data_IF_377493327305
#
_entry.id   IF_377493327305
#
_cell.length_a   1.000
_cell.length_b   1.000
_cell.length_c   1.000
_cell.angle_alpha   90.00
_cell.angle_beta   90.00
_cell.angle_gamma   90.00
#
_symmetry.space_group_name_H-M   'P 1'
#
loop_
_entity.id
_entity.type
_entity.pdbx_description
1 polymer ?
#
# COMPACT_ATOMS: atom_id res chain seq x y z
N UNK A 1 6.94 9.96 17.01
CA UNK A 1 5.51 9.93 15.62
C UNK A 1 4.77 11.29 16.58
N UNK A 2 3.98 12.37 15.74
CA UNK A 2 3.14 13.04 16.09
C UNK A 2 2.06 12.46 16.78
N UNK A 3 1.16 13.35 16.40
CA UNK A 3 -0.46 13.34 17.48
C UNK A 3 -1.52 12.35 16.28
N UNK A 4 -0.78 12.36 14.93
CA UNK A 4 -1.80 11.29 14.06
C UNK A 4 -1.58 10.39 14.09
N UNK A 5 -0.75 9.33 15.24
CA UNK A 5 -0.87 8.07 15.65
C UNK A 5 -1.64 7.64 17.02
N UNK A 6 -2.65 7.38 16.61
CA UNK A 6 -3.47 7.03 18.29
C UNK A 6 -3.00 5.97 18.85
N UNK A 7 -2.27 6.38 20.17
CA UNK A 7 -1.83 5.35 21.18
C UNK A 7 -2.48 3.88 21.28
N UNK A 8 -3.92 4.16 21.37
CA UNK A 8 -4.56 3.53 22.38
C UNK A 8 -5.38 2.24 21.26
N UNK A 9 -5.45 2.91 19.90
CA UNK A 9 -6.38 2.45 18.80
C UNK A 9 -5.30 1.62 17.67
N UNK A 10 -4.20 2.06 17.38
CA UNK A 10 -2.74 1.32 17.26
C UNK A 10 -3.00 1.59 15.34
N UNK A 11 -3.33 2.88 15.83
CA UNK A 11 -3.83 3.52 14.01
C UNK A 11 -3.19 4.64 13.79
N UNK A 12 -3.98 5.64 12.80
CA UNK A 12 -3.20 7.08 12.02
C UNK A 12 -4.93 7.75 11.95
N UNK A 13 -5.05 8.92 12.57
CA UNK A 13 -6.27 9.92 12.58
C UNK A 13 -5.23 10.59 10.80
N UNK A 14 -6.19 11.71 10.66
CA UNK A 14 -6.51 11.69 9.27
C UNK A 14 -5.27 12.79 8.32
N UNK A 15 -5.28 13.97 9.28
CA UNK A 15 -3.81 14.60 9.34
C UNK A 15 -3.75 15.62 10.80
N UNK A 16 -2.25 16.71 10.68
CA UNK A 16 -2.35 17.72 12.15
C UNK A 16 -3.10 18.79 11.79
N UNK A 17 -3.50 19.38 12.78
CA UNK A 17 -4.13 21.14 12.54
C UNK A 17 -3.03 21.97 12.82
N UNK A 18 -2.12 21.22 13.51
CA UNK A 18 -0.93 22.23 14.50
C UNK A 18 0.10 22.08 13.31
N UNK A 19 1.19 22.72 13.20
CA UNK A 19 2.43 23.10 12.36
C UNK A 19 3.31 21.76 13.54
N UNK A 20 2.82 21.45 14.86
CA UNK A 20 3.73 20.50 15.72
C UNK A 20 3.91 18.86 15.54
N UNK A 21 2.45 19.26 14.58
CA UNK A 21 1.86 17.73 14.52
C UNK A 21 1.10 17.38 15.85
N UNK A 22 0.91 17.59 17.21
CA UNK A 22 0.88 17.90 18.32
C UNK A 22 -0.84 17.60 18.05
N UNK A 23 -1.85 18.10 17.45
CA UNK A 23 -3.21 17.59 17.64
C UNK A 23 -3.44 16.89 16.63
N UNK A 24 -4.45 16.17 15.91
CA UNK A 24 -4.99 15.70 14.56
C UNK A 24 -6.07 15.84 14.72
N UNK A 25 -6.82 16.34 13.27
CA UNK A 25 -7.86 16.14 13.17
C UNK A 25 -8.23 14.53 13.27
N UNK A 26 -8.76 14.87 13.86
CA UNK A 26 -9.61 13.28 15.04
C UNK A 26 -10.08 12.04 14.06
N UNK A 27 -11.11 12.23 12.98
CA UNK A 27 -11.47 11.56 11.89
C UNK A 27 -10.25 10.55 11.33
N UNK A 28 -10.82 9.50 10.73
CA UNK A 28 -9.97 8.46 10.44
C UNK A 28 -10.38 7.57 8.80
N UNK A 29 -9.69 7.93 8.07
CA UNK A 29 -10.31 7.34 6.75
C UNK A 29 -9.34 6.11 6.55
N UNK A 30 -9.80 5.38 5.65
CA UNK A 30 -9.32 3.67 5.02
C UNK A 30 -8.26 3.79 4.70
N UNK A 31 -7.76 4.74 3.41
CA UNK A 31 -6.67 4.84 2.84
C UNK A 31 -6.29 5.78 3.27
N UNK A 32 -5.66 6.04 4.51
CA UNK A 32 -4.44 6.72 5.02
C UNK A 32 -4.14 5.47 5.83
N UNK A 33 -4.74 4.62 6.68
CA UNK A 33 -4.37 3.54 7.11
C UNK A 33 -3.25 2.70 6.35
N UNK A 34 -3.99 2.06 5.05
CA UNK A 34 -3.05 1.48 3.68
C UNK A 34 -2.80 2.21 3.38
N UNK A 35 -2.04 3.68 2.69
CA UNK A 35 -0.83 4.53 2.66
C UNK A 35 0.07 4.51 3.39
N UNK A 36 -0.20 4.55 4.48
CA UNK A 36 0.54 4.47 5.89
C UNK A 36 1.55 3.31 6.20
N UNK A 37 0.23 1.73 6.29
CA UNK A 37 0.85 0.90 6.29
C UNK A 37 2.12 0.77 4.95
N UNK A 38 2.36 0.95 3.96
CA UNK A 38 2.67 0.53 2.75
C UNK A 38 4.40 1.34 3.13
N UNK A 39 3.96 2.53 3.46
CA UNK A 39 5.60 3.38 3.89
C UNK A 39 5.95 2.50 5.17
N UNK A 40 5.32 2.28 6.46
CA UNK A 40 6.14 2.05 7.54
C UNK A 40 6.56 0.23 7.17
N UNK A 41 5.85 -0.48 5.86
CA UNK A 41 6.63 -1.87 5.69
C UNK A 41 7.98 -1.26 4.77
N UNK A 42 7.67 0.13 3.74
CA UNK A 42 8.90 0.28 3.26
C UNK A 42 10.03 0.84 4.12
N UNK A 43 9.87 1.36 4.98
CA UNK A 43 10.88 1.86 5.98
C UNK A 43 11.24 0.58 6.99
N UNK A 44 10.41 -0.44 7.34
CA UNK A 44 11.12 -1.43 8.31
C UNK A 44 12.03 -2.09 7.02
N UNK A 45 11.70 -2.08 5.90
CA UNK A 45 12.44 -2.96 4.90
C UNK A 45 13.59 -2.43 4.37
N UNK A 46 14.03 -1.08 4.51
CA UNK A 46 14.92 -0.41 4.35
C UNK A 46 15.58 -0.08 5.80
N UNK A 47 15.31 0.23 7.21
CA UNK A 47 16.05 -0.07 7.67
C UNK A 47 16.46 -1.08 8.96
N UNK A 48 15.43 -2.17 9.38
CA UNK A 48 14.71 -3.15 9.94
C UNK A 48 14.77 -2.83 11.45
N UNK A 49 14.30 -1.52 10.97
CA UNK A 49 13.97 -1.21 12.70
C UNK A 49 12.65 -1.91 13.18
N UNK A 50 12.57 -2.52 14.80
CA UNK A 50 11.21 -3.33 14.51
C UNK A 50 10.14 -2.31 15.16
N UNK A 51 10.52 -0.82 15.57
CA UNK A 51 8.99 0.09 15.43
C UNK A 51 8.43 0.54 14.37
N UNK A 52 9.34 0.52 13.54
CA UNK A 52 8.12 0.37 11.64
C UNK A 52 7.68 -0.96 11.35
N UNK A 53 7.82 -1.90 11.77
CA UNK A 53 7.16 -3.30 12.06
C UNK A 53 6.07 -3.70 13.02
N UNK A 54 6.43 -3.13 13.99
CA UNK A 54 5.11 -2.83 15.15
C UNK A 54 3.74 -2.07 14.50
N UNK A 55 4.04 -0.87 14.02
CA UNK A 55 3.37 0.43 13.23
C UNK A 55 2.18 -0.12 12.52
N UNK A 56 3.07 -0.82 11.56
CA UNK A 56 2.46 -1.13 10.42
C UNK A 56 1.42 -2.72 10.67
N UNK A 57 1.76 -3.44 11.52
CA UNK A 57 0.99 -4.53 12.43
C UNK A 57 -0.46 -3.64 12.98
N UNK A 58 0.60 -3.07 13.36
CA UNK A 58 -0.74 -2.19 14.85
C UNK A 58 -2.15 -2.01 13.67
N UNK A 59 -1.64 -1.02 12.84
CA UNK A 59 -2.37 -0.48 12.02
C UNK A 59 -3.52 -1.13 10.86
N UNK A 60 -2.70 -2.22 10.75
CA UNK A 60 -3.48 -3.18 9.53
C UNK A 60 -4.48 -4.44 10.81
N UNK A 61 -3.67 -4.77 12.01
CA UNK A 61 -4.65 -5.13 12.96
C UNK A 61 -5.86 -4.05 13.86
N UNK A 62 -5.66 -2.91 13.47
CA UNK A 62 -6.92 -1.86 13.57
C UNK A 62 -8.10 -2.05 12.37
N UNK A 63 -7.55 -2.04 11.32
CA UNK A 63 -8.30 -2.35 10.40
C UNK A 63 -9.38 -3.21 10.57
N UNK A 64 -8.68 -4.39 10.72
CA UNK A 64 -9.57 -5.56 10.76
C UNK A 64 -10.60 -5.99 12.26
N UNK A 65 -10.31 -5.01 13.32
CA UNK A 65 -10.55 -5.47 14.65
C UNK A 65 -11.95 -4.17 14.86
N UNK A 66 -11.90 -3.27 14.05
CA UNK A 66 -12.50 -1.74 13.92
C UNK A 66 -13.38 -1.68 13.02
N UNK A 67 -13.18 -1.88 11.73
CA UNK A 67 -13.23 -1.50 10.22
C UNK A 67 -13.46 -2.36 9.56
N UNK A 68 -13.14 -3.53 9.97
CA UNK A 68 -13.62 -4.83 8.89
C UNK A 68 -15.57 -4.78 8.84
N UNK A 69 -16.55 -4.77 7.82
CA UNK A 69 -17.29 -5.42 8.24
C UNK A 69 -17.36 -6.74 7.93
N UNK A 70 -18.73 -7.67 8.32
CA UNK A 70 -19.41 -8.73 8.76
C UNK A 70 -18.72 -9.61 7.12
N UNK A 71 -18.83 -8.57 6.29
CA UNK A 71 -18.80 -9.21 4.64
C UNK A 71 -17.35 -9.46 4.15
N UNK A 72 -16.06 -9.43 4.74
CA UNK A 72 -15.18 -8.64 4.43
C UNK A 72 -14.78 -7.73 3.79
N UNK A 73 -15.82 -6.96 3.87
CA UNK A 73 -15.49 -5.42 3.22
C UNK A 73 -15.17 -4.64 4.34
N UNK A 74 -14.41 -3.46 3.79
CA UNK A 74 -13.76 -2.43 5.11
C UNK A 74 -14.30 -0.98 4.60
N UNK A 75 -15.13 -0.49 5.92
CA UNK A 75 -16.02 0.52 6.04
C UNK A 75 -14.51 1.74 5.96
N UNK A 76 -14.86 3.36 5.11
CA UNK A 76 -14.35 3.94 4.42
C UNK A 76 -13.98 4.73 5.77
N UNK A 77 -14.52 5.42 6.92
CA UNK A 77 -13.90 6.19 7.73
C UNK A 77 -14.38 6.19 9.06
N UNK A 78 -14.20 6.80 9.64
CA UNK A 78 -14.52 6.82 10.86
C UNK A 78 -14.47 8.64 11.57
N UNK A 79 -15.63 9.44 11.85
CA UNK A 79 -15.83 10.53 12.43
C UNK A 79 -15.13 10.92 12.82
N UNK A 80 -14.78 12.53 12.99
CA UNK A 80 -14.10 13.51 14.26
C UNK A 80 -14.64 13.39 15.52
N UNK A 81 -15.93 13.44 15.68
CA UNK A 81 -16.77 13.81 16.03
C UNK A 81 -18.01 12.68 17.53
N UNK A 82 -17.73 13.31 18.31
CA UNK A 82 -18.44 12.59 19.80
C UNK A 82 -19.12 12.93 19.94
N UNK A 83 -20.62 12.55 20.58
CA UNK A 83 -21.51 13.64 21.44
C UNK A 83 -21.72 14.88 20.98
N UNK A 84 -21.58 15.16 19.75
CA UNK A 84 -21.35 16.38 19.15
C UNK A 84 -20.11 17.59 19.21
N UNK A 85 -19.24 16.75 19.99
CA UNK A 85 -17.95 17.61 20.01
C UNK A 85 -16.74 16.75 19.70
N UNK A 86 -15.88 17.71 18.27
CA UNK A 86 -14.57 16.93 18.20
C UNK A 86 -13.53 16.61 18.90
N UNK A 87 -13.37 15.46 18.57
CA UNK A 87 -12.44 15.00 19.76
C UNK A 87 -12.77 14.33 20.87
N UNK A 88 -13.13 14.16 21.38
CA UNK A 88 -14.52 14.36 23.05
C UNK A 88 -14.30 12.37 23.46
N UNK A 89 -14.34 11.60 22.09
CA UNK A 89 -13.54 10.43 22.23
C UNK A 89 -12.69 9.74 22.54
N UNK A 90 -11.48 10.82 21.66
CA UNK A 90 -9.89 10.44 21.85
C UNK A 90 -8.74 11.20 23.27
N UNK A 91 -9.65 12.88 24.00
CA UNK A 91 -8.61 13.08 24.56
C UNK A 91 -9.00 12.46 26.07
N UNK A 92 -8.33 12.71 27.16
CA UNK A 92 -8.08 12.67 28.38
C UNK A 92 -7.80 13.59 29.12
N UNK A 93 -8.88 13.62 30.62
CA UNK A 93 -8.13 14.32 31.67
C UNK A 93 -7.14 13.87 32.49
N UNK A 94 -6.37 14.02 33.33
CA UNK A 94 -5.27 13.77 34.23
C UNK A 94 -6.13 13.02 35.25
N UNK A 95 -7.48 13.45 35.69
CA UNK A 95 -8.29 12.63 36.92
C UNK A 95 -9.45 11.44 35.98
N UNK A 96 -9.22 11.25 34.66
CA UNK A 96 -9.74 10.26 34.29
C UNK A 96 -8.66 9.12 34.12
N UNK A 97 -7.49 9.37 33.47
CA UNK A 97 -6.20 8.87 33.48
C UNK A 97 -5.72 8.18 34.91
N UNK A 98 -5.80 8.89 35.91
CA UNK A 98 -5.47 8.14 37.15
C UNK A 98 -6.77 7.57 37.71
N UNK A 99 -8.07 7.57 37.57
CA UNK A 99 -8.92 6.34 37.80
C UNK A 99 -8.75 5.42 37.25
N UNK A 100 -8.24 5.22 36.04
CA UNK A 100 -8.46 4.35 35.24
C UNK A 100 -7.24 3.22 35.81
N UNK A 101 -5.45 4.00 35.66
CA UNK A 101 -4.39 3.77 35.91
C UNK A 101 -3.91 3.15 37.53
N UNK A 102 -4.98 3.96 38.39
CA UNK A 102 -4.57 3.99 39.40
C UNK A 102 -3.36 3.87 40.08
N UNK A 103 -2.65 3.21 40.93
CA UNK A 103 -1.12 2.79 41.31
C UNK A 103 -0.25 2.94 39.83
N UNK A 104 -0.71 2.40 39.02
CA UNK A 104 -0.07 2.56 37.62
C UNK A 104 0.24 3.72 36.78
N UNK A 105 -0.59 4.77 37.29
CA UNK A 105 -0.33 6.17 36.86
C UNK A 105 1.51 7.01 37.15
N UNK A 106 1.61 6.23 38.46
CA UNK A 106 3.24 6.49 38.42
C UNK A 106 4.22 6.32 37.44
N UNK A 107 3.95 4.93 36.62
CA UNK A 107 4.60 4.25 35.24
C UNK A 107 4.33 4.95 34.04
N UNK A 108 2.72 5.35 34.29
CA UNK A 108 2.62 5.89 32.87
C UNK A 108 3.21 7.38 32.85
N UNK A 109 3.11 8.42 34.24
CA UNK A 109 3.72 9.76 34.13
C UNK A 109 5.27 9.69 33.53
N UNK A 110 5.96 8.66 33.57
CA UNK A 110 7.59 8.48 33.34
C UNK A 110 7.67 8.44 31.80
N UNK A 111 6.54 8.31 30.93
CA UNK A 111 6.75 7.80 29.26
C UNK A 111 5.93 8.67 28.73
N UNK A 112 4.68 9.03 29.19
CA UNK A 112 3.75 10.28 28.21
C UNK A 112 3.86 11.36 28.93
N UNK A 113 3.99 12.48 28.10
CA UNK A 113 3.39 13.76 27.96
C UNK A 113 2.04 14.35 28.37
N UNK A 114 1.88 15.31 30.09
CA UNK A 114 0.74 15.81 30.19
C UNK A 114 0.97 16.92 30.83
N UNK A 115 2.07 17.75 30.02
CA UNK A 115 2.24 19.06 30.08
C UNK A 115 1.18 20.05 29.38
N UNK A 116 1.16 21.02 29.41
CA UNK A 116 -0.09 22.14 28.75
C UNK A 116 0.52 22.34 27.45
N UNK A 117 1.70 21.58 26.88
CA UNK A 117 2.08 21.37 25.08
C UNK A 117 1.13 20.52 24.91
N UNK A 118 0.14 19.28 25.26
CA UNK A 118 -0.16 18.31 24.70
C UNK A 118 -1.91 18.23 25.41
N UNK A 119 -2.08 19.41 26.12
CA UNK A 119 -3.66 20.21 26.43
C UNK A 119 -4.51 20.56 25.19
N UNK A 120 -5.35 19.67 25.18
CA UNK A 120 -6.41 20.14 23.99
C UNK A 120 -7.73 20.39 24.36
N UNK A 121 -8.60 21.12 24.41
CA UNK A 121 -9.90 21.59 24.99
C UNK A 121 -9.79 21.19 25.97
N UNK A 122 -9.12 21.35 27.24
CA UNK A 122 -8.83 21.30 28.74
C UNK A 122 -8.70 19.38 29.04
N UNK A 123 -7.95 19.13 28.27
CA UNK A 123 -7.81 17.72 28.32
C UNK A 123 -6.88 17.49 27.75
N UNK A 124 -6.32 16.30 27.52
CA UNK A 124 -4.92 16.13 26.76
C UNK A 124 -5.01 15.00 25.48
N UNK A 125 -4.42 15.08 24.82
CA UNK A 125 -3.85 14.07 23.30
C UNK A 125 -2.43 13.51 23.68
N UNK A 126 -2.44 12.01 23.75
CA UNK A 126 -1.25 11.37 24.65
C UNK A 126 -0.45 11.20 24.20
N UNK A 127 0.65 11.66 24.16
CA UNK A 127 2.14 11.85 23.57
C UNK A 127 3.06 11.32 24.55
N UNK A 128 3.97 10.21 23.52
CA UNK A 128 5.43 10.08 24.09
C UNK A 128 5.97 10.94 24.63
N UNK A 129 6.97 11.69 25.90
CA UNK A 129 8.07 12.61 26.18
C UNK A 129 9.10 12.43 25.68
N UNK A 130 9.62 11.32 25.24
CA UNK A 130 10.70 10.92 23.97
C UNK A 130 10.84 9.73 23.71
N UNK A 131 9.61 9.72 22.30
CA UNK A 131 9.33 8.25 21.63
C UNK A 131 11.01 7.65 21.17
N UNK A 132 11.73 8.32 20.75
CA UNK A 132 13.40 8.65 20.20
C UNK A 132 14.34 7.34 21.86
N UNK A 133 14.12 7.41 22.77
CA UNK A 133 14.46 6.97 23.45
C UNK A 133 13.92 5.65 24.11
N UNK A 134 13.37 6.00 23.93
CA UNK A 134 11.89 5.03 24.28
C UNK A 134 13.15 2.93 23.62
N UNK A 135 13.38 1.92 24.75
CA UNK A 135 13.59 0.78 23.94
C UNK A 135 12.33 -0.42 23.94
N UNK A 136 12.48 -1.16 23.01
CA UNK A 136 11.70 -2.55 23.18
C UNK A 136 11.18 -2.88 24.55
N UNK A 137 12.07 -2.91 25.51
CA UNK A 137 11.23 -3.10 26.69
C UNK A 137 10.55 -2.34 27.09
N UNK A 138 10.86 -1.00 26.68
CA UNK A 138 9.58 0.20 27.58
C UNK A 138 8.18 -0.47 27.07
N UNK A 139 8.35 -0.70 26.11
CA UNK A 139 7.01 -0.72 25.08
C UNK A 139 6.02 -2.43 26.25
N UNK A 140 7.23 -3.40 26.53
CA UNK A 140 6.37 -4.35 27.09
C UNK A 140 5.72 -3.71 28.69
N UNK A 141 6.59 -3.06 29.13
CA UNK A 141 5.80 -1.95 30.15
C UNK A 141 4.60 -1.10 30.03
N UNK A 142 4.62 -0.45 28.78
CA UNK A 142 3.72 0.55 28.33
C UNK A 142 2.57 0.05 27.72
N UNK A 143 2.59 -0.64 26.96
CA UNK A 143 1.26 -2.14 26.75
C UNK A 143 0.22 -2.36 27.43
N UNK A 144 0.31 -2.70 28.74
CA UNK A 144 -0.39 -3.09 29.66
C UNK A 144 -1.37 -1.64 29.79
N UNK A 145 -0.71 -0.53 30.34
CA UNK A 145 -1.32 0.47 30.47
C UNK A 145 -2.02 1.37 29.52
N UNK A 146 -1.93 1.18 28.28
CA UNK A 146 -2.58 1.74 26.96
C UNK A 146 -3.56 0.73 27.08
N UNK A 147 -3.34 -0.33 26.72
CA UNK A 147 -4.56 -1.39 27.28
C UNK A 147 -5.55 -1.12 27.72
N UNK A 148 -5.40 -0.32 29.19
CA UNK A 148 -6.54 0.04 30.38
C UNK A 148 -7.09 1.26 29.86
N UNK A 149 -6.19 1.98 29.59
CA UNK A 149 -7.13 2.91 29.08
C UNK A 149 -7.75 3.03 27.56
N UNK A 150 -7.46 2.03 26.77
CA UNK A 150 -8.47 1.59 25.70
C UNK A 150 -9.20 1.42 25.68
N UNK A 151 -9.41 0.19 26.73
CA UNK A 151 -10.50 -0.61 27.37
C UNK A 151 -11.55 0.40 27.99
N UNK A 152 -11.12 1.17 28.95
CA UNK A 152 -11.74 2.59 29.59
C UNK A 152 -12.41 3.52 28.19
N UNK A 153 -11.89 3.62 27.47
CA UNK A 153 -12.02 4.26 25.97
C UNK A 153 -13.38 3.62 25.23
N UNK A 154 -13.36 2.07 25.14
CA UNK A 154 -14.42 1.43 24.45
C UNK A 154 -15.67 1.84 24.94
N UNK A 155 -15.96 2.37 26.63
CA UNK A 155 -16.85 2.49 27.09
C UNK A 155 -17.80 4.01 26.64
N UNK A 156 -16.62 5.42 25.92
CA UNK A 156 -17.22 5.90 25.97
C UNK A 156 -18.51 6.07 24.57
N UNK A 157 -19.18 7.15 24.04
CA UNK A 157 -19.55 7.22 23.22
C UNK A 157 -18.78 7.20 21.58
N UNK A 158 -18.76 6.35 20.62
CA UNK A 158 -18.08 6.16 19.64
C UNK A 158 -18.19 7.48 18.54
N UNK A 159 -17.40 7.81 17.84
CA UNK A 159 -17.48 8.37 16.71
C UNK A 159 -17.97 7.57 15.81
N UNK A 160 -19.39 8.58 14.75
CA UNK A 160 -19.77 7.60 13.86
C UNK A 160 -19.04 6.89 12.62
N UNK A 161 -19.44 5.67 12.61
CA UNK A 161 -19.38 4.99 11.34
C UNK A 161 -19.92 4.96 10.44
N UNK A 162 -19.14 5.68 9.23
CA UNK A 162 -19.09 5.69 7.51
C UNK A 162 -19.06 4.45 7.07
N UNK A 163 -20.20 3.67 7.12
CA UNK A 163 -20.73 2.41 6.63
C UNK A 163 -20.37 1.98 5.37
N UNK A 164 -20.09 3.21 4.54
CA UNK A 164 -19.23 3.00 3.26
C UNK A 164 -17.94 1.80 2.68
N UNK A 165 -18.65 1.08 1.74
CA UNK A 165 -17.37 0.56 1.40
C UNK A 165 -16.91 1.18 -0.24
N UNK A 166 -15.83 1.41 -0.11
CA UNK A 166 -15.39 1.97 -0.99
C UNK A 166 -14.35 1.14 -2.02
N UNK A 167 -14.53 0.97 -3.45
CA UNK A 167 -13.52 0.27 -4.30
C UNK A 167 -12.23 0.79 -4.33
N UNK A 168 -11.83 1.86 -4.42
CA UNK A 168 -10.53 2.27 -4.64
C UNK A 168 -10.14 2.15 -3.40
N UNK A 169 -10.51 2.84 -2.24
CA UNK A 169 -9.97 2.63 -0.84
C UNK A 169 -9.97 1.18 -0.11
N UNK A 170 -10.56 0.24 -0.72
CA UNK A 170 -10.61 -1.18 0.28
C UNK A 170 -9.44 -2.09 -1.05
N UNK A 171 -9.13 -1.59 -2.28
CA UNK A 171 -8.09 -2.11 -2.88
C UNK A 171 -6.75 -1.89 -3.09
N UNK A 172 -6.70 -0.13 -1.84
CA UNK A 172 -5.41 0.11 -1.77
C UNK A 172 -5.12 -0.77 -0.07
N UNK A 173 -6.07 -1.37 0.46
CA UNK A 173 -5.74 -1.74 2.34
C UNK A 173 -5.82 -3.60 1.69
N UNK A 174 -6.50 -3.90 0.44
CA UNK A 174 -5.60 -5.33 -0.16
C UNK A 174 -4.69 -5.32 -0.98
N UNK A 175 -4.16 -4.12 -1.57
CA UNK A 175 -2.64 -4.20 -1.43
C UNK A 175 -1.67 -4.06 -0.67
N UNK A 176 -1.83 -3.10 0.58
CA UNK A 176 -0.97 -3.25 1.80
C UNK A 176 -1.33 -4.86 2.45
N UNK A 177 -2.50 -5.13 3.21
CA UNK A 177 -2.52 -6.82 3.34
C UNK A 177 -1.51 -7.67 2.64
N UNK A 178 -1.60 -7.79 1.14
CA UNK A 178 -0.45 -8.35 0.77
C UNK A 178 0.87 -8.32 0.47
N UNK A 179 1.26 -7.16 0.92
CA UNK A 179 2.35 -6.78 1.16
C UNK A 179 2.86 -6.90 2.31
N UNK A 180 2.25 -6.77 3.38
CA UNK A 180 2.20 -6.92 4.54
C UNK A 180 2.72 -8.77 5.40
N UNK A 181 1.55 -9.81 4.22
CA UNK A 181 1.64 -11.06 4.12
C UNK A 181 3.55 -11.49 3.67
N UNK A 182 3.99 -11.15 4.03
CA UNK A 182 5.55 -11.02 3.73
C UNK A 182 6.26 -11.41 5.05
N UNK A 183 5.28 -10.71 6.16
CA UNK A 183 6.37 -10.70 7.60
C UNK A 183 4.89 -11.28 8.43
N UNK A 184 3.42 -11.57 7.84
CA UNK A 184 2.90 -12.12 8.65
C UNK A 184 1.56 -13.08 7.61
N UNK A 185 1.42 -14.30 7.89
CA UNK A 185 0.51 -15.07 6.95
C UNK A 185 -0.74 -15.00 7.67
N UNK A 186 -1.27 -14.29 8.41
CA UNK A 186 -2.72 -13.92 8.89
C UNK A 186 -3.09 -12.85 7.62
N UNK A 187 -2.60 -11.72 7.02
CA UNK A 187 -2.23 -10.84 6.05
C UNK A 187 -2.85 -11.56 4.92
N UNK A 188 -2.41 -12.37 4.08
CA UNK A 188 -2.66 -13.11 3.29
C UNK A 188 -4.04 -13.62 3.00
N UNK A 189 -4.41 -14.10 4.02
CA UNK A 189 -5.90 -14.81 4.50
C UNK A 189 -7.08 -13.29 4.03
N UNK A 190 -6.88 -12.47 5.12
CA UNK A 190 -7.27 -11.16 4.61
C UNK A 190 -7.47 -10.71 3.32
N UNK A 191 -6.23 -10.55 3.21
CA UNK A 191 -5.78 -9.83 1.66
C UNK A 191 -6.87 -11.09 0.38
N UNK A 192 -7.13 -12.19 0.86
CA UNK A 192 -7.56 -13.26 -0.25
C UNK A 192 -9.22 -12.64 0.27
N UNK A 193 -9.92 -13.11 1.44
CA UNK A 193 -11.34 -12.74 2.02
C UNK A 193 -11.59 -11.33 1.10
N UNK A 194 -10.80 -9.84 1.28
CA UNK A 194 -11.46 -8.73 0.82
C UNK A 194 -11.09 -8.62 -0.63
N UNK A 195 -10.44 -9.35 -1.59
CA UNK A 195 -10.63 -9.68 -2.73
C UNK A 195 -11.58 -10.63 -3.41
N UNK A 196 -12.04 -11.50 -2.79
CA UNK A 196 -13.16 -12.64 -2.65
C UNK A 196 -13.97 -10.85 -3.16
N UNK A 197 -14.97 -10.75 -1.77
CA UNK A 197 -15.91 -9.72 -1.64
C UNK A 197 -15.78 -8.78 -2.52
N UNK A 198 -13.94 -8.26 -3.46
CA UNK A 198 -14.60 -7.04 -3.95
C UNK A 198 -15.12 -7.49 -4.95
N UNK A 199 -14.54 -8.53 -5.85
CA UNK A 199 -14.95 -9.38 -6.95
C UNK A 199 -16.39 -9.50 -7.19
N UNK A 200 -17.04 -10.41 -5.76
CA UNK A 200 -18.39 -10.70 -6.01
C UNK A 200 -19.62 -9.76 -5.82
N UNK A 201 -18.61 -8.43 -5.35
CA UNK A 201 -20.13 -7.27 -5.03
C UNK A 201 -19.58 -5.85 -5.88
N UNK A 202 -18.77 -5.89 -6.66
CA UNK A 202 -18.33 -4.45 -7.44
C UNK A 202 -17.77 -5.10 -8.75
N UNK A 203 -17.25 -6.12 -8.97
CA UNK A 203 -16.73 -6.82 -10.28
C UNK A 203 -18.04 -7.54 -11.24
N UNK A 204 -19.06 -6.65 -11.39
CA UNK A 204 -20.06 -7.57 -11.95
C UNK A 204 -19.97 -7.31 -13.84
N UNK A 205 -21.57 -7.05 -14.15
CA UNK A 205 -21.45 -6.73 -15.93
C UNK A 205 -20.32 -5.37 -16.16
N UNK A 206 -20.57 -4.61 -14.96
CA UNK A 206 -19.87 -3.11 -14.74
C UNK A 206 -19.31 -3.04 -13.29
N UNK A 207 -18.70 -2.22 -13.43
CA UNK A 207 -17.57 -2.13 -12.32
C UNK A 207 -18.02 -0.95 -11.37
N UNK A 208 -18.30 -1.24 -9.80
CA UNK A 208 -19.15 -0.38 -9.12
C UNK A 208 -18.31 0.41 -8.26
N UNK A 209 -18.82 1.46 -7.82
CA UNK A 209 -17.81 2.40 -7.02
C UNK A 209 -18.04 2.10 -5.40
N UNK A 210 -19.85 2.27 -4.65
CA UNK A 210 -19.52 2.52 -3.59
C UNK A 210 -20.75 1.08 -3.24
N UNK A 211 -20.44 0.30 -1.67
CA UNK A 211 -21.38 -0.11 -1.41
C UNK A 211 -21.83 -0.02 0.43
N UNK A 212 -23.27 -0.22 0.06
CA UNK A 212 -23.81 0.25 1.21
C UNK A 212 -25.07 -0.57 1.71
N UNK A 213 -25.44 -0.95 2.97
CA UNK A 213 -26.86 -1.44 3.04
C UNK A 213 -26.60 -3.13 2.00
N UNK A 214 -25.49 -3.77 2.13
CA UNK A 214 -25.85 -5.14 1.26
C UNK A 214 -25.54 -4.60 -0.71
N UNK A 215 -25.62 -3.02 -0.99
CA UNK A 215 -25.76 -3.20 -2.41
C UNK A 215 -24.82 -2.48 -3.10
N UNK A 216 -24.02 -2.78 -3.88
CA UNK A 216 -22.98 -1.63 -4.84
C UNK A 216 -24.40 -0.70 -5.47
N UNK A 217 -23.58 0.61 -5.78
CA UNK A 217 -24.05 1.69 -6.09
C UNK A 217 -23.09 2.36 -7.17
N UNK A 218 -23.53 3.55 -7.81
CA UNK A 218 -22.55 4.53 -8.58
C UNK A 218 -21.44 3.59 -9.64
N UNK A 219 -21.69 4.33 -10.80
CA UNK A 219 -20.63 3.45 -11.75
C UNK A 219 -19.04 3.94 -11.07
N UNK A 220 -18.12 3.30 -11.27
CA UNK A 220 -16.53 3.76 -10.95
C UNK A 220 -16.56 4.53 -12.12
N UNK A 221 -15.47 5.06 -11.05
CA UNK A 221 -14.64 6.05 -11.94
C UNK A 221 -12.88 5.51 -12.08
N UNK A 222 -12.20 6.13 -12.84
CA UNK A 222 -10.72 5.93 -13.27
C UNK A 222 -10.15 5.24 -11.90
N UNK A 223 -9.98 5.97 -11.25
CA UNK A 223 -9.43 5.32 -9.78
C UNK A 223 -9.59 4.10 -9.63
N UNK A 224 -11.19 3.54 -9.42
CA UNK A 224 -11.11 2.17 -8.95
C UNK A 224 -10.57 1.24 -9.77
N UNK A 225 -10.78 1.39 -11.06
CA UNK A 225 -9.77 0.74 -12.27
C UNK A 225 -8.34 0.36 -11.58
N UNK A 226 -7.97 2.25 -11.63
CA UNK A 226 -6.49 1.85 -11.66
C UNK A 226 -6.14 1.75 -10.31
N UNK A 227 -6.28 1.23 -9.02
CA UNK A 227 -6.19 0.76 -7.82
C UNK A 227 -6.31 -0.34 -7.92
N UNK A 228 -7.84 -1.07 -8.23
CA UNK A 228 -8.29 -2.57 -7.85
C UNK A 228 -7.15 -3.30 -8.89
N UNK A 229 -6.90 -2.67 -9.61
CA UNK A 229 -5.61 -3.21 -11.13
C UNK A 229 -4.22 -3.36 -10.42
N UNK A 230 -4.00 -2.72 -9.76
CA UNK A 230 -2.54 -2.34 -8.99
C UNK A 230 -2.81 -3.26 -7.58
N UNK A 231 -3.94 -3.60 -6.61
CA UNK A 231 -3.70 -4.50 -5.99
C UNK A 231 -4.05 -5.77 -6.54
N UNK A 232 -4.80 -6.20 -7.51
CA UNK A 232 -4.64 -7.59 -8.27
C UNK A 232 -2.85 -8.00 -8.50
N UNK A 233 -2.17 -7.24 -9.40
CA UNK A 233 -0.79 -7.27 -9.76
C UNK A 233 -0.51 -7.77 -8.59
N UNK A 234 -0.62 -7.15 -7.44
CA UNK A 234 0.23 -7.33 -5.91
C UNK A 234 -0.54 -8.48 -5.37
N UNK A 235 -1.69 -8.90 -5.74
CA UNK A 235 -1.13 -10.20 -5.56
C UNK A 235 -1.63 -11.39 -6.13
N UNK A 236 -1.56 -11.37 -7.56
CA UNK A 236 -0.92 -11.86 -8.80
C UNK A 236 0.65 -12.59 -8.60
N UNK A 237 1.06 -11.18 -7.71
CA UNK A 237 2.93 -12.00 -8.00
C UNK A 237 3.18 -12.47 -6.65
N UNK A 238 2.36 -12.47 -5.42
CA UNK A 238 2.59 -12.71 -3.85
C UNK A 238 2.38 -14.44 -3.99
N UNK A 239 0.88 -14.79 -5.09
CA UNK A 239 -0.08 -16.28 -5.07
C UNK A 239 -0.09 -16.61 -6.29
N UNK A 240 0.62 -16.19 -7.64
CA UNK A 240 0.92 -16.53 -8.53
C UNK A 240 -0.72 -17.22 -9.26
N UNK A 241 -1.53 -16.85 -8.36
CA UNK A 241 -2.94 -16.86 -8.85
C UNK A 241 -3.52 -16.28 -11.03
N UNK A 242 -3.18 -16.84 -11.99
CA UNK A 242 -3.38 -16.04 -12.87
C UNK A 242 -4.16 -14.98 -13.61
N UNK A 243 -5.23 -15.82 -12.56
CA UNK A 243 -7.39 -14.89 -12.49
C UNK A 243 -6.56 -13.43 -12.18
N UNK A 244 -5.56 -12.80 -11.30
CA UNK A 244 -5.59 -11.71 -10.59
C UNK A 244 -5.30 -10.96 -11.70
N UNK A 245 -4.44 -11.59 -12.68
CA UNK A 245 -3.17 -11.18 -13.75
C UNK A 245 -4.26 -10.51 -14.59
N UNK A 246 -5.18 -11.69 -15.03
CA UNK A 246 -5.96 -11.54 -16.15
C UNK A 246 -7.05 -10.50 -16.02
N UNK A 247 -7.74 -10.72 -14.73
CA UNK A 247 -8.92 -9.52 -14.20
C UNK A 247 -8.14 -8.36 -14.07
N UNK A 248 -6.94 -7.92 -13.76
CA UNK A 248 -6.47 -6.45 -13.57
C UNK A 248 -5.81 -6.59 -15.13
N UNK A 249 -5.42 -6.92 -15.81
CA UNK A 249 -5.90 -6.59 -17.33
C UNK A 249 -7.21 -6.28 -18.20
N UNK A 250 -8.35 -6.89 -17.54
CA UNK A 250 -9.50 -6.74 -18.19
C UNK A 250 -9.99 -5.19 -18.00
N UNK A 251 -9.59 -4.97 -16.41
CA UNK A 251 -10.30 -3.66 -15.79
C UNK A 251 -9.08 -2.54 -16.39
N UNK A 252 -7.88 -2.58 -17.20
CA UNK A 252 -7.08 -1.71 -17.37
C UNK A 252 -7.66 -1.53 -19.07
N UNK A 253 -7.85 -2.73 -19.60
CA UNK A 253 -8.52 -2.35 -20.97
C UNK A 253 -9.80 -1.68 -20.95
N UNK A 254 -10.73 -2.10 -20.35
CA UNK A 254 -11.89 -1.12 -19.98
C UNK A 254 -11.63 -0.36 -19.62
N UNK A 255 -10.73 0.67 -18.89
CA UNK A 255 -10.34 2.32 -18.75
C UNK A 255 -9.49 2.79 -19.89
N UNK A 256 -8.72 2.06 -20.50
CA UNK A 256 -8.71 2.45 -22.12
C UNK A 256 -9.40 2.96 -22.70
N UNK A 257 -10.52 1.87 -22.87
CA UNK A 257 -11.95 2.36 -23.58
C UNK A 257 -12.78 3.08 -23.29
N UNK A 258 -12.90 3.66 -21.87
CA UNK A 258 -13.74 4.38 -21.19
C UNK A 258 -13.20 5.69 -20.75
N UNK A 259 -12.38 5.93 -20.49
CA UNK A 259 -11.58 7.08 -20.05
C UNK A 259 -10.27 7.69 -20.63
N UNK A 260 -9.21 6.86 -21.43
CA UNK A 260 -8.56 7.23 -22.43
C UNK A 260 -8.90 8.74 -23.39
N UNK A 261 -7.95 9.83 -22.99
CA UNK A 261 -7.76 10.73 -24.05
C UNK A 261 -6.86 10.49 -25.22
N UNK A 262 -7.39 10.21 -26.16
CA UNK A 262 -7.24 9.57 -27.41
C UNK A 262 -5.65 11.28 -27.97
N UNK A 263 -6.91 11.88 -28.07
CA UNK A 263 -6.15 13.33 -28.72
C UNK A 263 -4.87 14.15 -27.91
N UNK A 264 -5.22 14.39 -26.23
CA UNK A 264 -3.87 14.61 -25.28
C UNK A 264 -3.34 13.88 -24.34
N UNK A 265 -3.90 12.43 -24.62
CA UNK A 265 -3.17 11.19 -23.57
C UNK A 265 -3.66 11.49 -22.46
N UNK A 266 -3.77 10.56 -21.85
CA UNK A 266 -4.10 10.34 -20.01
C UNK A 266 -5.30 9.81 -20.10
N UNK A 267 -5.66 9.72 -19.04
CA UNK A 267 -6.71 9.39 -18.13
C UNK A 267 -7.97 10.41 -17.95
N UNK A 268 -9.11 10.39 -18.20
CA UNK A 268 -10.01 11.49 -17.40
C UNK A 268 -10.99 10.73 -16.45
N UNK A 269 -10.76 10.89 -14.86
CA UNK A 269 -11.32 10.77 -14.09
C UNK A 269 -12.76 10.35 -14.07
N UNK A 270 -13.84 10.54 -14.63
CA UNK A 270 -14.95 10.29 -14.99
C UNK A 270 -15.40 10.35 -16.88
N UNK A 271 -16.49 9.82 -17.06
CA UNK A 271 -16.84 10.43 -18.69
C UNK A 271 -18.51 10.84 -18.44
N UNK A 272 -18.63 10.87 -17.24
CA UNK A 272 -19.96 11.27 -17.18
C UNK A 272 -20.37 12.44 -17.67
N UNK A 273 -21.08 12.63 -18.63
CA UNK A 273 -21.67 14.17 -19.25
C UNK A 273 -22.36 14.93 -18.58
N UNK A 274 -22.76 14.61 -17.80
CA UNK A 274 -23.21 15.63 -16.74
C UNK A 274 -22.28 16.16 -15.28
N UNK A 275 -20.92 16.15 -15.69
CA UNK A 275 -20.24 17.01 -14.96
C UNK A 275 -19.12 16.85 -16.26
N UNK A 276 -18.62 18.12 -16.21
CA UNK A 276 -17.45 19.11 -16.88
C UNK A 276 -16.00 18.72 -16.50
N UNK A 277 -15.96 17.04 -15.72
CA UNK A 277 -14.66 16.97 -15.29
C UNK A 277 -14.01 15.72 -16.64
N UNK A 278 -13.73 16.71 -17.75
CA UNK A 278 -12.67 15.70 -18.35
C UNK A 278 -11.61 16.42 -17.91
N UNK A 279 -11.47 16.33 -16.38
CA UNK A 279 -9.84 16.68 -15.66
C UNK A 279 -9.11 15.58 -15.50
N UNK A 280 -8.19 15.32 -16.01
CA UNK A 280 -6.82 14.13 -16.04
C UNK A 280 -6.15 14.74 -14.66
N UNK A 281 -6.28 14.64 -14.10
CA UNK A 281 -5.73 14.54 -12.44
C UNK A 281 -4.03 13.88 -12.47
N UNK A 282 -3.36 14.43 -12.40
CA UNK A 282 -1.57 13.55 -12.32
C UNK A 282 -0.99 14.19 -10.52
N UNK A 283 -1.41 15.07 -10.15
CA UNK A 283 -1.26 15.86 -8.75
C UNK A 283 -1.58 15.00 -7.57
N UNK A 284 -0.55 14.29 -7.29
CA UNK A 284 -0.81 13.99 -5.75
C UNK A 284 -1.58 14.37 -4.24
N UNK A 285 -2.69 14.22 -4.22
CA UNK A 285 -3.09 15.28 -2.92
C UNK A 285 -2.91 13.75 -1.68
N UNK A 286 -4.47 13.84 -1.18
CA UNK A 286 -4.22 12.57 0.51
C UNK A 286 -4.45 11.61 -0.17
N UNK A 287 -4.40 11.09 -1.33
CA UNK A 287 -3.95 9.78 -2.26
C UNK A 287 -3.32 10.00 -3.53
N UNK A 288 -2.62 8.99 -3.83
CA UNK A 288 -1.79 9.03 -5.09
C UNK A 288 -2.75 9.40 -6.02
N UNK A 289 -2.36 10.30 -7.79
CA UNK A 289 -2.93 10.26 -8.64
C UNK A 289 -3.07 8.80 -9.38
N UNK A 290 -4.37 8.78 -9.95
CA UNK A 290 -5.21 7.44 -10.54
C UNK A 290 -4.22 7.22 -11.80
N UNK A 291 -3.82 8.52 -12.54
CA UNK A 291 -2.83 8.40 -13.78
C UNK A 291 -1.53 8.31 -13.11
N UNK A 292 -1.21 8.38 -12.06
CA UNK A 292 0.52 7.74 -11.70
C UNK A 292 0.25 6.57 -11.13
N UNK A 293 -0.47 6.27 -11.04
CA UNK A 293 -1.01 4.75 -10.45
C UNK A 293 -0.89 3.98 -12.06
N UNK A 294 -1.60 4.37 -12.54
CA UNK A 294 -1.85 3.43 -14.18
C UNK A 294 -0.66 3.45 -15.03
N UNK A 295 0.49 3.99 -14.81
CA UNK A 295 1.59 4.31 -15.38
C UNK A 295 2.31 3.10 -14.81
N UNK A 296 2.63 3.39 -13.35
CA UNK A 296 2.89 1.86 -12.72
C UNK A 296 2.21 0.96 -13.25
N UNK A 297 1.01 0.55 -13.39
CA UNK A 297 0.28 -0.60 -13.87
C UNK A 297 0.50 -0.98 -15.20
N UNK A 298 0.78 -0.18 -16.10
CA UNK A 298 0.72 -0.25 -17.82
C UNK A 298 2.18 -0.79 -17.69
N UNK A 299 3.03 -0.46 -17.11
CA UNK A 299 4.06 -0.86 -16.85
C UNK A 299 4.46 -1.87 -16.00
N UNK A 300 3.99 -2.55 -15.02
CA UNK A 300 3.94 -3.93 -14.41
C UNK A 300 2.94 -4.79 -15.18
N UNK A 301 2.20 -4.35 -16.00
CA UNK A 301 1.39 -5.52 -17.47
C UNK A 301 2.12 -5.66 -18.41
N UNK A 302 2.53 -4.66 -18.83
CA UNK A 302 4.22 -5.12 -20.28
C UNK A 302 5.57 -5.60 -19.61
N UNK A 303 5.27 -5.66 -18.44
CA UNK A 303 6.33 -6.75 -18.17
C UNK A 303 6.09 -8.24 -18.04
N UNK A 304 4.74 -8.36 -17.71
CA UNK A 304 4.18 -9.36 -17.56
C UNK A 304 3.60 -10.09 -18.40
N UNK A 305 2.83 -9.34 -19.34
CA UNK A 305 2.19 -9.97 -21.19
C UNK A 305 2.70 -9.24 -21.82
N UNK A 306 2.25 -10.34 -23.13
CA UNK A 306 2.71 -9.53 -24.66
C UNK A 306 2.38 -8.97 -24.94
N UNK A 307 2.12 -7.63 -24.85
CA UNK A 307 1.25 -6.35 -25.25
C UNK A 307 2.02 -5.73 -25.23
N UNK A 308 2.53 -4.88 -26.69
CA UNK A 308 3.18 -4.05 -26.79
C UNK A 308 2.80 -2.38 -26.29
N UNK A 309 1.70 -2.42 -26.91
CA UNK A 309 0.80 -1.06 -26.44
C UNK A 309 0.51 -0.85 -24.67
N UNK A 310 0.55 -1.74 -23.94
CA UNK A 310 0.85 -1.04 -22.76
C UNK A 310 2.08 -0.32 -22.13
N UNK A 311 3.53 -0.56 -23.07
CA UNK A 311 4.77 0.50 -22.94
C UNK A 311 4.47 1.83 -23.86
N UNK A 312 3.65 1.87 -24.84
CA UNK A 312 3.34 3.01 -25.36
C UNK A 312 2.61 3.88 -24.94
N UNK A 313 1.45 3.47 -24.30
CA UNK A 313 0.28 4.13 -23.70
C UNK A 313 1.43 4.64 -22.21
N UNK A 314 2.27 4.18 -21.50
CA UNK A 314 3.00 4.34 -20.56
C UNK A 314 3.77 5.70 -21.29
N UNK A 315 4.46 5.39 -22.03
CA UNK A 315 5.30 6.85 -22.43
C UNK A 315 4.38 7.88 -23.05
N UNK A 316 3.08 7.68 -23.72
CA UNK A 316 2.05 8.41 -23.77
C UNK A 316 1.71 9.46 -22.59
N UNK A 317 1.35 8.64 -21.70
CA UNK A 317 1.18 9.11 -20.00
C UNK A 317 2.24 9.85 -19.81
N UNK A 318 3.39 9.65 -19.53
CA UNK A 318 4.09 10.11 -18.90
C UNK A 318 4.62 11.76 -19.59
N UNK A 319 4.66 11.89 -20.84
CA UNK A 319 4.58 13.24 -21.91
C UNK A 319 3.73 13.43 -21.54
N UNK A 320 2.65 13.50 -21.62
CA UNK A 320 1.58 14.29 -21.57
C UNK A 320 1.34 15.02 -19.80
N UNK A 321 2.14 14.73 -19.57
CA UNK A 321 2.19 15.52 -18.03
C UNK A 321 3.62 16.14 -17.75
N UNK A 322 4.53 16.18 -18.35
CA UNK A 322 6.19 16.00 -18.72
C UNK A 322 6.48 17.20 -18.08
N UNK A 323 5.97 18.10 -18.62
CA UNK A 323 5.98 19.56 -18.27
C UNK A 323 5.85 20.02 -16.31
N UNK A 324 4.57 19.03 -16.33
CA UNK A 324 4.07 19.63 -15.21
C UNK A 324 4.76 18.69 -13.82
N UNK A 325 5.25 17.57 -14.24
CA UNK A 325 6.63 17.08 -13.50
C UNK A 325 7.55 17.43 -13.60
N UNK A 326 8.15 18.20 -14.72
CA UNK A 326 9.33 18.71 -14.58
C UNK A 326 9.52 20.09 -13.26
N UNK A 327 8.48 21.04 -13.71
CA UNK A 327 7.83 22.10 -13.13
C UNK A 327 8.30 21.80 -11.67
N UNK A 328 7.76 20.84 -10.86
CA UNK A 328 7.38 20.04 -9.25
C UNK A 328 7.44 19.17 -8.89
N UNK A 329 8.18 18.41 -9.39
CA UNK A 329 8.61 16.45 -9.11
C UNK A 329 7.94 15.95 -7.92
N UNK A 330 7.56 16.61 -6.71
CA UNK A 330 7.54 16.53 -5.58
C UNK A 330 5.83 16.10 -5.28
N UNK A 331 5.26 17.08 -5.90
CA UNK A 331 3.84 17.07 -6.11
C UNK A 331 3.43 16.11 -6.66
N UNK A 332 3.99 15.04 -7.53
CA UNK A 332 3.88 13.82 -8.71
C UNK A 332 4.79 12.86 -7.89
N UNK A 333 4.95 12.89 -6.69
CA UNK A 333 5.96 11.68 -5.83
C UNK A 333 5.12 10.07 -6.84
N UNK A 334 3.95 9.34 -7.19
CA UNK A 334 3.76 8.44 -7.51
C UNK A 334 4.26 8.21 -8.99
N UNK A 335 3.87 8.97 -9.67
CA UNK A 335 4.35 8.62 -11.48
C UNK A 335 5.82 9.08 -11.18
N UNK A 336 6.44 9.73 -10.57
CA UNK A 336 8.06 9.93 -10.67
C UNK A 336 8.78 8.83 -10.14
N UNK A 337 8.28 8.25 -8.79
CA UNK A 337 8.50 7.18 -8.58
C UNK A 337 8.93 5.84 -9.38
N UNK A 338 7.62 5.42 -10.03
CA UNK A 338 6.84 4.75 -11.18
C UNK A 338 7.52 4.66 -12.39
N UNK A 339 8.18 5.84 -12.66
CA UNK A 339 9.16 6.17 -13.85
C UNK A 339 10.38 6.04 -13.50
N UNK A 340 10.96 5.86 -12.36
CA UNK A 340 12.29 6.27 -11.97
C UNK A 340 12.26 4.54 -11.86
N UNK A 341 11.52 3.67 -11.13
CA UNK A 341 11.17 2.08 -11.39
C UNK A 341 11.45 1.79 -12.74
N UNK A 342 10.72 2.04 -13.70
CA UNK A 342 10.66 2.22 -15.07
C UNK A 342 12.09 2.35 -16.02
N UNK A 343 12.84 3.33 -15.24
CA UNK A 343 14.49 3.75 -15.70
C UNK A 343 15.90 2.73 -15.04
N UNK A 344 15.37 2.68 -13.82
CA UNK A 344 16.63 2.26 -12.88
C UNK A 344 16.40 0.90 -12.96
N UNK A 345 14.94 0.14 -12.65
CA UNK A 345 14.39 -1.24 -11.94
C UNK A 345 13.93 -0.84 -10.44
N UNK A 346 13.20 -1.83 -10.41
CA UNK A 346 12.44 -1.72 -9.07
C UNK A 346 13.11 -2.29 -8.10
N UNK A 347 13.27 -1.24 -6.71
CA UNK A 347 13.42 -1.71 -5.86
C UNK A 347 12.32 -2.65 -4.88
N UNK A 348 11.15 -3.42 -5.76
CA UNK A 348 10.45 -4.08 -5.19
C UNK A 348 10.77 -5.83 -5.28
N UNK A 349 10.38 -7.11 -4.44
CA UNK A 349 11.51 -8.06 -4.10
C UNK A 349 10.55 -9.04 -5.22
N UNK A 350 9.95 -8.20 -6.09
CA UNK A 350 9.54 -9.35 -7.85
C UNK A 350 9.39 -8.31 -8.71
N UNK A 351 10.32 -9.04 -10.06
CA UNK A 351 10.20 -8.22 -11.30
C UNK A 351 10.13 -9.60 -12.22
N UNK A 352 9.74 -8.88 -13.64
CA UNK A 352 9.32 -10.12 -14.47
C UNK A 352 10.38 -9.58 -15.95
N UNK A 353 11.01 -9.96 -16.45
CA UNK A 353 11.56 -9.93 -17.54
C UNK A 353 11.01 -11.36 -18.95
N UNK A 354 11.06 -10.32 -19.96
CA UNK A 354 10.96 -11.06 -21.49
C UNK A 354 9.37 -11.32 -21.20
N UNK A 355 8.88 -10.33 -20.87
CA UNK A 355 7.14 -10.87 -21.05
C UNK A 355 6.65 -12.01 -20.04
N UNK A 356 6.90 -11.53 -18.89
CA UNK A 356 6.49 -12.73 -17.94
C UNK A 356 7.20 -14.38 -17.83
N UNK A 357 8.03 -14.11 -18.90
CA UNK A 357 8.88 -15.68 -19.21
C UNK A 357 9.69 -15.75 -17.95
N UNK A 358 10.57 -14.92 -17.50
CA UNK A 358 11.13 -15.08 -16.41
C UNK A 358 10.70 -14.32 -15.06
N UNK A 359 10.05 -14.79 -13.95
CA UNK A 359 9.55 -14.51 -12.58
C UNK A 359 11.29 -14.49 -11.97
N UNK A 360 11.56 -13.13 -11.37
CA UNK A 360 12.58 -12.74 -10.13
C UNK A 360 11.59 -12.14 -8.95
N UNK A 361 12.63 -13.17 -8.28
CA UNK A 361 12.01 -12.71 -6.55
C UNK A 361 13.22 -12.68 -5.83
N UNK A 362 13.31 -11.46 -4.79
CA UNK A 362 14.94 -11.57 -4.02
C UNK A 362 14.51 -10.89 -2.59
N UNK A 363 15.07 -11.59 -1.64
CA UNK A 363 14.96 -11.91 -0.18
C UNK A 363 16.11 -12.84 0.89
N UNK A 364 16.20 -11.83 1.54
CA UNK A 364 17.05 -12.83 2.70
C UNK A 364 18.36 -13.62 2.10
N UNK A 365 18.85 -12.78 1.21
CA UNK A 365 20.22 -12.73 0.69
C UNK A 365 19.78 -13.55 -0.55
N UNK A 366 19.00 -13.87 -1.32
CA UNK A 366 18.54 -14.92 -1.87
C UNK A 366 17.80 -14.31 -3.48
N UNK A 367 18.43 -14.74 -4.73
CA UNK A 367 17.35 -14.74 -5.60
C UNK A 367 17.22 -15.54 -6.32
N UNK A 368 15.41 -15.59 -6.78
CA UNK A 368 15.14 -16.61 -7.09
C UNK A 368 14.40 -16.33 -8.32
N UNK A 369 15.02 -17.21 -9.53
CA UNK A 369 14.84 -17.42 -10.81
C UNK A 369 13.59 -18.11 -11.16
N UNK A 370 12.18 -17.54 -11.29
CA UNK A 370 11.41 -18.87 -12.18
C UNK A 370 11.13 -18.61 -13.32
N UNK A 371 11.99 -19.76 -14.55
CA UNK A 371 11.86 -19.81 -15.68
C UNK A 371 10.53 -20.40 -16.31
N UNK A 372 10.23 -19.87 -17.24
CA UNK A 372 9.07 -20.67 -18.27
C UNK A 372 9.81 -21.67 -18.95
N UNK A 373 9.03 -22.65 -19.15
CA UNK A 373 9.27 -24.32 -19.96
C UNK A 373 9.74 -23.36 -21.56
N UNK A 374 10.51 -23.97 -21.97
CA UNK A 374 11.17 -23.52 -23.10
C UNK A 374 11.59 -21.97 -23.10
N UNK A 375 12.10 -21.46 -22.15
CA UNK A 375 13.21 -20.74 -22.05
C UNK A 375 14.45 -20.92 -21.05
N UNK A 376 15.16 -20.19 -20.97
CA UNK A 376 16.52 -20.25 -20.40
C UNK A 376 17.84 -19.35 -19.81
N UNK A 377 18.22 -18.91 -18.93
CA UNK A 377 18.97 -17.80 -19.12
C UNK A 377 20.99 -18.74 -18.88
N UNK A 378 21.43 -18.23 -19.37
CA UNK A 378 22.84 -18.38 -19.58
C UNK A 378 23.21 -18.24 -18.20
N UNK A 379 24.16 -19.54 -17.99
CA UNK A 379 24.86 -19.62 -16.36
C UNK A 379 25.96 -17.94 -16.26
N UNK A 380 26.49 -17.58 -15.24
CA UNK A 380 27.69 -17.03 -14.93
C UNK A 380 29.12 -17.49 -15.36
N UNK A 381 29.52 -18.71 -15.92
CA UNK A 381 29.90 -18.99 -17.16
C UNK A 381 29.84 -19.44 -18.00
N UNK A 382 29.93 -18.69 -19.02
CA UNK A 382 29.45 -19.40 -20.85
C UNK A 382 30.27 -20.04 -21.47
N UNK A 383 29.63 -20.75 -22.62
CA UNK A 383 30.86 -21.35 -23.52
C UNK A 383 31.48 -20.16 -24.77
N UNK A 384 30.20 -20.06 -25.14
CA UNK A 384 30.68 -19.38 -26.19
C UNK A 384 30.98 -17.22 -25.50
N UNK A 385 32.18 -16.70 -26.25
CA UNK A 385 32.68 -15.49 -25.77
C UNK A 385 31.23 -13.99 -26.40
N UNK A 386 30.41 -14.32 -27.15
CA UNK A 386 29.31 -13.95 -27.75
C UNK A 386 28.27 -13.75 -26.60
N UNK A 387 28.29 -14.59 -25.73
CA UNK A 387 26.79 -15.12 -25.23
C UNK A 387 27.06 -14.32 -23.66
N UNK A 388 25.95 -13.47 -23.10
CA UNK A 388 25.52 -12.93 -21.96
C UNK A 388 25.72 -13.53 -20.82
N UNK A 389 26.75 -13.75 -20.00
CA UNK A 389 26.78 -13.97 -18.55
C UNK A 389 25.83 -13.71 -17.85
N UNK A 390 25.24 -14.88 -16.83
CA UNK A 390 24.07 -13.82 -15.53
C UNK A 390 25.38 -13.55 -14.72
N UNK A 391 24.69 -12.26 -14.16
CA UNK A 391 26.08 -11.27 -12.97
C UNK A 391 24.90 -10.93 -12.28
N UNK A 392 25.51 -10.93 -10.99
CA UNK A 392 24.73 -10.08 -9.91
C UNK A 392 25.24 -9.16 -9.48
N UNK A 393 25.32 -8.25 -9.87
CA UNK A 393 25.95 -6.85 -8.87
C UNK A 393 24.93 -6.31 -7.77
N UNK A 394 26.03 -5.85 -7.17
CA UNK A 394 25.59 -5.12 -5.85
C UNK A 394 27.09 -4.89 -4.63
N UNK A 395 27.37 -3.72 -4.79
CA UNK A 395 28.08 -2.50 -3.89
C UNK A 395 28.07 -3.54 -2.77
N UNK A 396 27.75 -4.17 -1.98
CA UNK A 396 27.58 -4.58 -0.67
C UNK A 396 27.66 -6.15 -0.93
N UNK A 397 27.90 -7.09 -2.08
CA UNK A 397 27.95 -8.49 -1.84
C UNK A 397 28.95 -8.94 -1.97
N UNK A 398 29.91 -9.61 -1.24
CA UNK A 398 31.25 -10.03 -0.61
C UNK A 398 31.18 -11.61 -1.82
N UNK A 399 30.54 -12.67 -1.81
CA UNK A 399 30.44 -13.60 -2.71
C UNK A 399 29.02 -13.74 -2.64
N UNK A 400 28.92 -14.50 -4.36
CA UNK A 400 27.87 -15.24 -5.18
C UNK A 400 27.54 -16.08 -5.55
N UNK A 401 26.86 -16.45 -4.77
CA UNK A 401 26.82 -18.65 -5.04
C UNK A 401 25.73 -18.73 -5.66
N UNK A 402 26.65 -19.13 -7.14
CA UNK A 402 25.38 -19.47 -8.54
C UNK A 402 24.94 -21.10 -8.65
N UNK A 403 23.78 -21.64 -8.80
CA UNK A 403 23.56 -22.67 -8.85
C UNK A 403 24.53 -23.67 -10.29
N UNK A 404 24.74 -24.87 -10.28
CA UNK A 404 25.56 -25.75 -10.93
C UNK A 404 25.03 -25.36 -12.30
N UNK A 405 25.93 -25.28 -13.52
CA UNK A 405 25.70 -25.23 -15.18
C UNK A 405 24.64 -26.47 -15.48
N UNK A 406 24.20 -26.19 -16.09
CA UNK A 406 23.10 -27.33 -16.66
C UNK A 406 23.66 -27.34 -18.74
N UNK A 407 24.32 -28.28 -19.15
CA UNK A 407 25.08 -28.24 -20.02
C UNK A 407 24.16 -28.57 -21.00
N UNK A 408 23.37 -27.98 -22.09
CA UNK A 408 22.25 -28.90 -23.15
C UNK A 408 22.82 -28.09 -24.28
N UNK A 409 22.62 -28.85 -25.59
CA UNK A 409 22.64 -28.55 -26.63
C UNK A 409 21.19 -28.54 -27.67
N UNK A 410 21.09 -27.74 -28.33
CA UNK A 410 19.84 -26.97 -28.86
C UNK A 410 19.62 -28.18 -30.19
N UNK A 411 18.55 -28.54 -30.79
CA UNK A 411 18.31 -29.75 -31.64
C UNK A 411 19.05 -28.89 -33.30
N UNK A 412 19.00 -27.48 -33.13
CA UNK A 412 19.15 -26.92 -34.25
C UNK A 412 20.98 -26.23 -34.13
N UNK A 413 22.02 -26.72 -32.99
CA UNK A 413 22.79 -26.27 -32.70
C UNK A 413 23.82 -27.16 -32.64
N UNK A 414 25.15 -27.17 -33.37
CA UNK A 414 26.13 -27.89 -32.75
C UNK A 414 27.00 -27.83 -31.53
N UNK A 415 26.49 -26.21 -31.09
CA UNK A 415 27.15 -25.59 -30.10
C UNK A 415 26.60 -26.02 -28.53
N UNK A 416 27.30 -26.28 -27.68
CA UNK A 416 26.23 -26.64 -26.62
C UNK A 416 26.46 -25.22 -25.74
N UNK A 417 25.07 -24.99 -24.62
CA UNK A 417 25.23 -24.00 -23.49
C UNK A 417 25.13 -24.02 -22.72
N UNK A 418 25.94 -23.32 -21.52
CA UNK A 418 25.83 -23.87 -20.45
C UNK A 418 24.78 -22.76 -19.59
N UNK A 419 23.70 -23.22 -19.11
CA UNK A 419 22.45 -22.72 -18.54
C UNK A 419 22.55 -23.03 -16.75
N UNK A 420 21.03 -22.31 -16.15
CA UNK A 420 20.39 -22.21 -15.41
C UNK A 420 19.19 -23.12 -14.92
#
# INVERSE_FOLDING_TARGET
>A
MGGIYDLLADEFHRYATDNAWLFPHFEKMLYNQAQLTMVYIKAFELTKNPLYKRVFTQTLDYTIREIQAKNDGFYSATDADSEGEEGLFFIWTIDEIKTVLTDDFKIFEQYFDLSNSTEFESAHVLHYKNFTALKQTDFDTIKPLLQKLYNARQKREKPLLDNKILLSWNALLLKAFTQASEYDKKYLIKAKELNQFLLNNFYQTDLKRVYINNKTSQTAIFEDYAYFADALIKLFDKTNDVNHLQTAQKLINTAIEKNLDNENHGFKISNNNRIQNNLKEIYDGAIFSSNGIAYAVLNKLSNRLKTPQYKTLALQLINAFSEKISQNPSAYSSIVTAYSAFQKGSINGTMYAYNGKIKITSGKGKINLVIKKGWHINTHKVLQQALIATKITNKQLKTVHYPNAKIIQLSFSKDKLAVL
#
